data_IF_061343017403
#
_entry.id   IF_061343017403
#
_cell.length_a   1.000
_cell.length_b   1.000
_cell.length_c   1.000
_cell.angle_alpha   90.00
_cell.angle_beta   90.00
_cell.angle_gamma   90.00
#
_symmetry.space_group_name_H-M   'P 1'
#
loop_
_entity.id
_entity.type
_entity.pdbx_description
1 polymer ?
#
# COMPACT_ATOMS: atom_id res chain seq x y z
N UNK A 1 30.61 7.73 10.51
CA UNK A 1 30.41 6.12 9.45
C UNK A 1 29.17 5.12 9.90
N UNK A 2 27.94 5.18 9.02
CA UNK A 2 27.28 3.95 9.59
C UNK A 2 27.89 2.96 8.78
N UNK A 3 27.95 1.68 8.90
CA UNK A 3 28.58 0.63 8.51
C UNK A 3 27.19 -0.22 8.11
N UNK A 4 27.13 -0.24 6.37
CA UNK A 4 25.78 -0.82 5.60
C UNK A 4 26.70 -1.98 5.22
N UNK A 5 26.56 -2.91 6.24
CA UNK A 5 26.08 -4.13 5.67
C UNK A 5 25.19 -4.98 5.54
N UNK A 6 24.50 -4.89 5.02
CA UNK A 6 22.96 -5.21 4.69
C UNK A 6 22.96 -6.60 4.58
N UNK A 7 22.64 -7.29 5.57
CA UNK A 7 21.88 -8.73 5.84
C UNK A 7 20.14 -8.68 4.96
N UNK A 8 19.92 -9.08 4.08
CA UNK A 8 18.74 -9.30 3.25
C UNK A 8 17.69 -10.13 4.47
N UNK A 9 17.98 -10.61 5.38
CA UNK A 9 17.58 -11.54 6.07
C UNK A 9 17.07 -10.59 7.56
N UNK A 10 17.79 -9.71 7.47
CA UNK A 10 17.23 -8.82 8.85
C UNK A 10 16.08 -7.75 8.61
N UNK A 11 15.34 -7.66 9.13
CA UNK A 11 13.93 -7.24 9.17
C UNK A 11 14.53 -5.83 9.83
N UNK A 12 14.40 -4.61 8.80
CA UNK A 12 14.61 -3.21 9.47
C UNK A 12 14.44 -3.16 10.98
N UNK A 13 15.50 -3.25 12.27
CA UNK A 13 14.48 -3.32 13.60
C UNK A 13 15.17 -1.74 13.84
N UNK A 14 13.96 -0.91 13.65
CA UNK A 14 14.28 0.63 14.31
C UNK A 14 14.64 0.80 15.41
N UNK A 15 15.94 1.30 15.74
CA UNK A 15 16.32 1.47 17.31
C UNK A 15 15.21 1.97 18.40
N UNK A 16 15.08 1.39 19.40
CA UNK A 16 13.92 1.91 20.39
C UNK A 16 12.84 2.06 20.16
N UNK A 17 12.20 1.44 19.51
CA UNK A 17 10.66 1.12 18.85
C UNK A 17 10.00 0.58 20.14
N UNK A 18 8.86 1.26 20.52
CA UNK A 18 8.00 0.39 20.73
C UNK A 18 7.61 -0.85 21.13
N UNK A 19 7.53 -1.89 21.59
CA UNK A 19 7.27 -3.12 21.02
C UNK A 19 5.94 -3.79 20.15
N UNK A 20 4.85 -2.54 20.87
CA UNK A 20 3.70 -2.75 21.07
C UNK A 20 2.70 -2.02 19.42
N UNK A 21 4.14 -1.18 19.18
CA UNK A 21 3.98 -0.09 18.18
C UNK A 21 4.45 -1.25 17.07
N UNK A 22 5.77 -2.11 17.13
CA UNK A 22 6.23 -2.92 16.03
C UNK A 22 5.19 -4.01 16.08
N UNK A 23 4.15 -4.04 16.89
CA UNK A 23 3.59 -5.56 16.96
C UNK A 23 2.50 -5.65 15.94
N UNK A 24 1.91 -4.17 16.48
CA UNK A 24 0.90 -3.40 15.65
C UNK A 24 1.34 -3.33 14.31
N UNK A 25 2.14 -2.89 13.92
CA UNK A 25 2.60 -2.57 12.03
C UNK A 25 3.01 -4.18 11.62
N UNK A 26 3.37 -4.69 12.59
CA UNK A 26 3.73 -5.95 11.65
C UNK A 26 2.53 -6.79 11.43
N UNK A 27 1.41 -7.11 12.26
CA UNK A 27 0.14 -7.10 12.28
C UNK A 27 -0.52 -6.83 11.00
N UNK A 28 -0.64 -5.44 11.05
CA UNK A 28 -1.27 -4.37 10.23
C UNK A 28 -0.51 -4.69 8.52
N UNK A 29 0.57 -5.07 8.34
CA UNK A 29 1.36 -5.47 7.40
C UNK A 29 1.12 -6.64 7.09
N UNK A 30 1.29 -7.29 7.65
CA UNK A 30 0.94 -8.82 7.32
C UNK A 30 -0.15 -9.15 7.21
N UNK A 31 -1.72 -8.58 7.39
CA UNK A 31 -2.96 -8.65 6.99
C UNK A 31 -3.34 -7.90 5.93
N UNK A 32 -2.62 -7.27 5.37
CA UNK A 32 -2.47 -6.37 4.12
C UNK A 32 -1.82 -6.48 2.78
N UNK A 33 -1.16 -7.76 3.70
CA UNK A 33 -0.22 -8.65 2.27
C UNK A 33 -0.92 -9.91 2.47
N UNK A 34 -2.11 -9.93 3.28
CA UNK A 34 -2.98 -11.57 3.74
C UNK A 34 -2.46 -12.73 3.71
N UNK A 35 -1.23 -12.27 4.52
CA UNK A 35 -0.27 -13.30 5.37
C UNK A 35 -0.59 -13.35 6.83
N UNK A 36 -1.32 -13.18 7.64
CA UNK A 36 -1.71 -13.28 9.07
C UNK A 36 -2.62 -14.56 9.11
N UNK A 37 -3.78 -14.96 8.14
CA UNK A 37 -3.82 -16.52 8.43
C UNK A 37 -3.78 -17.46 7.37
N UNK A 38 -2.88 -16.71 6.11
CA UNK A 38 -2.35 -18.04 5.60
C UNK A 38 -3.68 -18.77 4.97
N UNK A 39 -4.50 -19.31 5.55
CA UNK A 39 -5.04 -21.10 5.31
C UNK A 39 -5.75 -20.87 3.93
N UNK A 40 -6.50 -19.47 3.29
CA UNK A 40 -7.21 -19.04 2.29
C UNK A 40 -6.26 -18.73 1.29
N UNK A 41 -5.14 -17.87 1.54
CA UNK A 41 -4.35 -17.18 0.64
C UNK A 41 -3.92 -17.60 -0.43
N UNK A 42 -3.94 -17.12 -1.80
CA UNK A 42 -3.36 -17.94 -3.09
C UNK A 42 -2.53 -17.12 -3.68
N UNK A 43 -2.14 -16.74 -4.89
CA UNK A 43 -1.42 -16.17 -5.56
C UNK A 43 -2.77 -15.88 -7.35
N UNK A 44 -2.76 -14.79 -7.32
CA UNK A 44 -3.67 -14.90 -8.79
C UNK A 44 -2.81 -14.32 -9.97
N UNK A 45 -2.57 -15.37 -10.89
CA UNK A 45 -2.13 -15.19 -12.36
C UNK A 45 -2.95 -14.03 -13.10
N UNK A 46 -1.86 -13.46 -14.05
CA UNK A 46 -2.38 -12.62 -15.15
C UNK A 46 -3.47 -12.98 -15.74
N UNK A 47 -3.58 -14.59 -16.30
CA UNK A 47 -4.87 -15.01 -16.54
C UNK A 47 -5.92 -15.47 -15.30
N UNK A 48 -6.08 -14.46 -14.45
CA UNK A 48 -6.97 -15.16 -13.31
C UNK A 48 -7.10 -16.25 -13.09
N UNK A 49 -6.34 -16.87 -13.50
CA UNK A 49 -6.46 -18.33 -12.48
C UNK A 49 -5.48 -18.36 -10.84
N UNK A 50 -6.11 -19.21 -10.01
CA UNK A 50 -4.78 -19.59 -8.55
C UNK A 50 -4.57 -19.81 -8.66
N UNK A 51 -3.02 -19.91 -8.00
CA UNK A 51 -1.77 -20.89 -7.88
C UNK A 51 -1.57 -20.58 -5.75
N UNK A 52 -0.98 -21.74 -5.19
CA UNK A 52 -0.55 -22.14 -4.64
C UNK A 52 0.70 -20.78 -3.75
N UNK A 53 0.04 -20.28 -2.84
CA UNK A 53 0.87 -19.08 -2.10
C UNK A 53 2.04 -19.70 -2.08
N UNK A 54 3.27 -18.54 -2.53
CA UNK A 54 4.74 -18.81 -2.87
C UNK A 54 4.94 -17.40 -1.99
N UNK A 55 5.30 -17.55 -0.33
CA UNK A 55 6.18 -16.98 0.55
C UNK A 55 6.57 -16.01 0.12
N UNK A 56 7.87 -16.29 -0.89
CA UNK A 56 8.88 -15.32 -1.21
C UNK A 56 8.71 -14.55 -2.02
N UNK A 57 7.34 -14.88 -3.29
CA UNK A 57 6.80 -14.34 -3.80
C UNK A 57 5.96 -13.04 -2.86
N UNK A 58 5.19 -13.43 -2.22
CA UNK A 58 4.54 -12.51 -1.46
C UNK A 58 5.31 -11.72 -0.68
N UNK A 59 6.39 -11.84 -0.18
CA UNK A 59 7.20 -10.84 0.76
C UNK A 59 7.96 -10.21 -0.72
N UNK A 60 8.24 -10.10 -1.32
CA UNK A 60 9.01 -9.46 -2.23
C UNK A 60 7.68 -8.36 -3.20
N UNK A 61 6.61 -9.04 -3.26
CA UNK A 61 5.30 -8.15 -3.94
C UNK A 61 5.50 -9.11 -5.44
N UNK A 62 5.93 -10.59 -5.84
CA UNK A 62 6.22 -10.50 -7.08
C UNK A 62 4.83 -11.39 -7.71
N UNK A 63 3.27 -11.43 -6.66
CA UNK A 63 2.32 -12.20 -7.08
C UNK A 63 1.20 -11.38 -6.76
N UNK A 64 0.24 -11.87 -7.09
CA UNK A 64 -1.01 -11.00 -6.86
C UNK A 64 -1.82 -11.79 -5.82
N UNK A 65 -2.18 -10.84 -4.65
CA UNK A 65 -3.24 -11.75 -3.43
C UNK A 65 -4.52 -11.73 -4.02
N UNK A 66 -4.98 -13.12 -4.01
CA UNK A 66 -6.06 -13.51 -3.80
C UNK A 66 -7.32 -12.65 -2.92
N UNK A 67 -6.94 -12.68 -1.76
CA UNK A 67 -7.14 -12.38 -0.26
C UNK A 67 -6.55 -10.82 0.15
N UNK A 68 -5.07 -10.68 -0.15
CA UNK A 68 -4.26 -9.51 0.38
C UNK A 68 -4.94 -8.44 -0.40
N UNK A 69 -5.01 -7.04 0.45
CA UNK A 69 -5.23 -5.84 -0.03
C UNK A 69 -4.21 -4.69 -0.35
N UNK A 70 -2.81 -5.41 -0.62
CA UNK A 70 -1.62 -4.88 -1.65
C UNK A 70 -1.30 -5.59 -2.38
N UNK A 71 -0.28 -5.71 -3.33
CA UNK A 71 0.65 -6.36 -3.92
C UNK A 71 1.49 -6.09 -4.02
N UNK A 72 2.22 -4.99 -3.08
CA UNK A 72 3.42 -4.56 -3.31
C UNK A 72 4.45 -5.44 -2.06
N UNK A 73 3.84 -6.52 -1.36
CA UNK A 73 4.53 -6.95 -0.73
C UNK A 73 5.44 -6.53 0.55
N UNK A 74 6.11 -7.71 1.47
CA UNK A 74 6.12 -6.75 3.11
C UNK A 74 7.53 -5.68 2.85
N UNK A 75 8.48 -6.39 1.41
CA UNK A 75 9.90 -5.53 1.20
C UNK A 75 9.04 -4.20 0.83
N UNK A 76 8.07 -3.56 0.07
CA UNK A 76 7.97 -2.51 0.07
C UNK A 76 7.34 -1.65 0.70
N UNK A 77 6.45 -2.26 1.44
CA UNK A 77 5.46 -1.89 2.62
C UNK A 77 6.64 -1.61 3.78
N UNK A 78 7.60 -1.69 4.05
CA UNK A 78 8.56 -1.80 5.50
C UNK A 78 9.33 -0.77 4.61
N UNK A 79 9.49 -0.20 3.40
CA UNK A 79 10.07 0.75 2.47
C UNK A 79 9.23 2.15 3.37
N UNK A 80 8.21 1.53 2.92
CA UNK A 80 6.95 2.77 2.71
C UNK A 80 7.03 3.59 4.67
N UNK A 81 7.15 2.58 5.79
CA UNK A 81 7.52 2.50 7.05
C UNK A 81 8.39 3.44 7.04
N UNK A 82 9.96 2.79 6.71
CA UNK A 82 11.24 3.82 6.96
C UNK A 82 10.98 5.31 6.11
N UNK A 83 10.16 5.51 4.80
CA UNK A 83 10.26 6.47 3.95
C UNK A 83 9.50 7.43 5.09
N UNK A 84 8.27 7.11 5.85
CA UNK A 84 7.75 7.91 7.06
C UNK A 84 8.55 8.41 7.91
N UNK A 85 9.09 7.11 8.49
CA UNK A 85 9.42 7.45 9.82
C UNK A 85 11.14 8.46 9.48
N UNK A 86 11.73 8.52 8.32
CA UNK A 86 12.63 9.06 7.94
C UNK A 86 12.07 10.89 7.47
N UNK A 87 10.97 10.93 6.83
CA UNK A 87 10.08 12.53 6.84
C UNK A 87 9.78 13.01 8.11
N UNK A 88 9.03 12.16 8.97
CA UNK A 88 8.88 12.41 10.19
C UNK A 88 10.15 12.99 10.96
N UNK A 89 10.74 12.32 11.40
CA UNK A 89 11.95 12.70 12.03
C UNK A 89 12.91 13.72 11.79
N UNK A 90 12.76 13.71 10.38
CA UNK A 90 13.74 15.40 9.90
C UNK A 90 12.68 16.50 9.40
N UNK A 91 11.52 16.26 10.04
CA UNK A 91 10.40 17.27 9.76
C UNK A 91 10.13 17.59 8.57
N UNK A 92 10.85 16.61 7.55
CA UNK A 92 10.18 17.47 6.09
C UNK A 92 8.30 17.64 5.92
N UNK A 93 8.09 18.75 5.43
CA UNK A 93 6.31 19.16 5.45
C UNK A 93 6.20 18.28 4.14
N UNK A 94 4.70 18.07 4.05
CA UNK A 94 4.20 17.67 3.22
C UNK A 94 3.38 16.31 3.49
N UNK A 95 2.53 16.10 3.01
CA UNK A 95 1.75 14.98 2.64
C UNK A 95 2.27 13.70 2.14
N UNK A 96 1.37 12.37 2.03
CA UNK A 96 1.93 11.18 2.23
C UNK A 96 1.05 10.52 1.15
N UNK A 97 1.23 10.75 -0.41
CA UNK A 97 0.35 10.04 -1.74
C UNK A 97 0.73 8.82 -2.50
N UNK A 98 -0.28 7.89 -2.48
CA UNK A 98 -0.04 7.22 -3.40
C UNK A 98 -0.98 6.99 -4.77
N UNK A 99 -0.16 6.86 -6.17
CA UNK A 99 -0.78 7.30 -7.05
C UNK A 99 -1.58 5.76 -7.75
N UNK A 100 -2.11 5.03 -8.04
CA UNK A 100 -2.42 3.21 -8.51
C UNK A 100 -2.48 3.02 -7.00
N UNK A 101 -3.48 2.74 -6.53
CA UNK A 101 -3.80 2.19 -4.88
C UNK A 101 -4.47 0.76 -4.53
N UNK A 102 -5.30 0.18 -5.64
CA UNK A 102 -5.70 -1.11 -5.78
C UNK A 102 -6.80 -0.93 -5.20
N UNK A 103 -6.64 -2.05 -4.10
CA UNK A 103 -7.93 -2.32 -2.91
C UNK A 103 -7.27 -1.38 -1.60
N UNK A 104 -6.61 -0.54 -1.66
CA UNK A 104 -5.57 0.26 -0.60
C UNK A 104 -4.73 -0.05 0.43
N UNK A 105 -4.32 -1.20 0.14
CA UNK A 105 -3.86 -1.86 1.70
C UNK A 105 -2.09 -1.10 1.95
N UNK A 106 -1.46 -0.49 0.64
CA UNK A 106 -0.11 0.35 1.28
C UNK A 106 -0.64 1.73 1.77
N UNK A 107 -1.39 2.43 1.49
CA UNK A 107 -2.20 3.26 1.95
C UNK A 107 -2.27 3.65 3.39
N UNK A 108 -3.55 2.17 3.42
CA UNK A 108 -3.53 1.53 4.92
C UNK A 108 -2.53 1.84 5.82
N UNK A 109 -1.45 1.07 4.99
CA UNK A 109 -0.37 1.01 6.17
C UNK A 109 0.45 2.17 6.44
N UNK A 110 0.54 2.56 5.45
CA UNK A 110 0.95 4.24 5.25
C UNK A 110 0.12 5.66 6.52
N UNK A 111 -0.94 5.03 6.58
CA UNK A 111 -2.33 5.86 7.49
C UNK A 111 -1.89 4.99 9.05
N UNK A 112 -1.74 3.43 9.12
CA UNK A 112 -1.12 2.91 10.05
C UNK A 112 0.01 3.32 11.24
N UNK A 113 1.15 3.32 9.81
CA UNK A 113 2.53 4.43 10.33
C UNK A 113 2.37 5.49 11.34
N UNK A 114 1.60 6.82 10.27
CA UNK A 114 1.46 7.67 11.29
C UNK A 114 0.50 7.36 12.24
N UNK A 115 -0.69 7.21 12.58
CA UNK A 115 -1.15 7.14 13.87
C UNK A 115 -0.46 5.96 14.86
N UNK A 116 0.25 5.16 14.69
CA UNK A 116 1.42 4.59 15.72
C UNK A 116 2.73 5.79 16.08
N UNK A 117 2.80 6.94 15.09
CA UNK A 117 3.87 7.96 15.69
C UNK A 117 3.01 8.55 16.34
N UNK A 118 2.16 9.03 16.40
CA UNK A 118 0.93 10.00 17.09
C UNK A 118 1.07 11.34 15.75
N UNK A 119 1.45 11.27 15.09
CA UNK A 119 1.10 11.92 13.74
C UNK A 119 0.14 12.25 13.39
N UNK A 120 -0.40 13.85 13.51
CA UNK A 120 -1.69 14.21 13.05
C UNK A 120 -1.35 15.40 12.03
N UNK A 121 -0.15 15.78 11.74
CA UNK A 121 -0.02 16.73 11.14
C UNK A 121 -0.20 16.26 9.39
N UNK A 122 0.40 14.98 9.26
CA UNK A 122 0.28 14.61 7.73
C UNK A 122 -0.80 13.91 7.18
N UNK A 123 -1.55 14.06 6.31
CA UNK A 123 -2.45 13.45 5.37
C UNK A 123 -1.71 12.15 4.71
N UNK A 124 -3.08 10.76 4.10
CA UNK A 124 -2.59 10.25 3.66
C UNK A 124 -3.53 10.41 2.15
N UNK A 125 -3.06 10.51 1.30
CA UNK A 125 -4.03 10.92 0.09
C UNK A 125 -4.15 9.66 -0.97
N UNK A 126 -4.97 9.46 -1.32
CA UNK A 126 -5.20 8.03 -2.51
C UNK A 126 -5.97 7.98 -3.62
N UNK A 127 -5.15 8.78 -4.32
CA UNK A 127 -5.14 9.06 -6.14
C UNK A 127 -5.07 7.74 -6.83
N UNK A 128 -6.65 7.31 -7.35
CA UNK A 128 -7.02 6.31 -8.20
C UNK A 128 -7.79 6.52 -9.24
N UNK A 129 -8.14 5.73 -10.34
CA UNK A 129 -9.36 6.23 -11.07
C UNK A 129 -10.37 5.26 -10.27
N UNK A 130 -10.21 4.23 -9.11
CA UNK A 130 -11.40 3.21 -8.53
C UNK A 130 -12.17 2.60 -9.69
N UNK A 131 -11.75 2.42 -10.89
CA UNK A 131 -12.52 1.91 -12.07
C UNK A 131 -11.20 1.19 -12.91
N UNK A 132 -9.84 0.72 -12.17
CA UNK A 132 -8.87 -0.01 -13.61
C UNK A 132 -7.77 0.78 -13.96
N UNK A 133 -7.23 0.37 -14.76
CA UNK A 133 -6.21 1.24 -15.72
C UNK A 133 -7.01 1.64 -17.27
N UNK A 134 -6.41 3.15 -17.45
CA UNK A 134 -7.38 3.60 -18.88
C UNK A 134 -6.59 2.54 -20.32
N UNK A 135 -7.73 3.19 -21.04
CA UNK A 135 -7.61 2.41 -22.06
C UNK A 135 -6.46 3.04 -22.87
N UNK A 136 -5.61 2.43 -23.79
CA UNK A 136 -4.65 3.22 -24.19
C UNK A 136 -4.70 4.99 -24.94
N UNK A 137 -4.11 5.50 -24.82
CA UNK A 137 -4.37 6.82 -25.94
C UNK A 137 -3.53 7.10 -26.66
N UNK A 138 -2.29 6.46 -26.62
CA UNK A 138 -1.21 6.20 -28.00
C UNK A 138 -0.59 5.24 -28.39
N UNK A 139 -0.61 5.41 -29.47
CA UNK A 139 -0.09 3.95 -30.03
C UNK A 139 0.91 3.19 -29.68
N UNK A 140 1.75 3.41 -28.54
CA UNK A 140 2.91 3.20 -27.25
C UNK A 140 2.18 2.63 -26.31
N UNK A 141 0.94 2.67 -26.10
CA UNK A 141 0.17 2.51 -24.60
C UNK A 141 -0.28 1.00 -25.01
N UNK A 142 -0.24 -0.25 -24.08
CA UNK A 142 -0.72 -1.33 -23.77
C UNK A 142 -1.88 -1.22 -23.45
N UNK A 143 -2.63 -1.86 -24.17
CA UNK A 143 -4.19 -1.34 -24.58
C UNK A 143 -4.42 -2.90 -22.88
N UNK A 144 -4.24 -3.99 -23.08
CA UNK A 144 -4.22 -4.97 -22.63
C UNK A 144 -4.74 -5.48 -20.78
N UNK A 145 -3.77 -4.33 -20.40
CA UNK A 145 -4.31 -3.83 -18.35
C UNK A 145 -5.60 -3.17 -18.01
N UNK A 146 -6.27 -2.19 -19.55
CA UNK A 146 -7.63 -1.52 -19.44
C UNK A 146 -8.49 -3.16 -19.28
N UNK A 147 -8.43 -4.31 -19.82
CA UNK A 147 -9.04 -5.52 -19.49
C UNK A 147 -9.37 -6.44 -18.38
N UNK A 148 -8.13 -6.01 -17.31
CA UNK A 148 -8.26 -7.24 -16.55
C UNK A 148 -8.87 -6.32 -15.39
N UNK A 149 -9.77 -7.06 -15.23
CA UNK A 149 -11.44 -7.07 -13.88
C UNK A 149 -10.69 -6.99 -12.44
N UNK A 150 -9.30 -7.75 -12.11
CA UNK A 150 -8.72 -7.61 -10.94
C UNK A 150 -8.21 -6.97 -10.66
N UNK A 151 -7.49 -5.63 -11.75
CA UNK A 151 -7.45 -4.41 -11.39
C UNK A 151 -8.68 -3.39 -11.44
N UNK A 152 -9.21 -3.83 -10.95
CA UNK A 152 -10.25 -2.90 -10.95
C UNK A 152 -11.46 -3.06 -9.72
N UNK A 153 -10.98 -1.81 -8.61
CA UNK A 153 -11.94 -1.64 -7.19
C UNK A 153 -12.10 -0.82 -7.07
N UNK A 154 -13.75 -0.51 -6.36
CA UNK A 154 -14.60 0.71 -6.53
C UNK A 154 -14.27 1.49 -4.98
N UNK A 155 -14.17 2.72 -5.58
CA UNK A 155 -13.96 3.79 -4.23
C UNK A 155 -14.63 2.80 -3.02
N UNK A 156 -15.64 2.84 -3.01
CA UNK A 156 -16.72 2.22 -2.04
C UNK A 156 -15.65 0.64 -1.33
N UNK A 157 -15.54 0.24 -2.13
CA UNK A 157 -14.44 -1.33 -1.86
C UNK A 157 -13.33 -0.57 -0.78
N UNK A 158 -12.30 0.35 -1.48
CA UNK A 158 -11.30 0.71 -0.70
C UNK A 158 -11.90 1.65 0.57
N UNK A 159 -12.58 2.34 0.77
CA UNK A 159 -13.07 2.98 1.79
C UNK A 159 -13.80 1.62 3.11
N UNK A 160 -14.38 0.49 2.44
CA UNK A 160 -14.76 -0.39 3.34
C UNK A 160 -13.18 -1.05 3.86
N UNK A 161 -12.28 -1.32 3.05
CA UNK A 161 -10.90 -1.92 3.55
C UNK A 161 -10.50 -1.59 4.83
N UNK A 162 -10.74 0.52 4.54
CA UNK A 162 -9.59 1.32 5.40
C UNK A 162 -11.06 1.22 6.71
N UNK A 163 -12.48 1.26 6.65
CA UNK A 163 -12.68 0.82 7.62
C UNK A 163 -12.59 -0.42 8.56
N UNK A 164 -12.48 -1.91 7.96
CA UNK A 164 -11.74 -2.69 8.72
C UNK A 164 -10.93 -3.10 9.35
N UNK A 165 -9.93 -1.73 9.27
CA UNK A 165 -8.96 -1.35 10.07
C UNK A 165 -9.01 -0.30 11.10
N UNK A 166 -10.03 0.24 10.98
CA UNK A 166 -10.19 1.66 11.50
C UNK A 166 -9.60 2.79 12.08
N UNK A 167 -9.00 2.98 10.14
CA UNK A 167 -8.00 3.84 9.85
C UNK A 167 -8.80 4.70 8.67
N UNK A 168 -10.00 4.69 8.43
CA UNK A 168 -10.82 5.76 7.70
C UNK A 168 -11.49 7.18 8.78
N UNK A 169 -10.41 7.69 8.19
CA UNK A 169 -10.52 9.47 9.33
C UNK A 169 -10.22 10.58 8.35
N UNK A 170 -10.63 11.45 9.14
CA UNK A 170 -10.34 12.93 8.43
C UNK A 170 -8.77 12.99 7.88
N UNK A 171 -8.07 12.15 8.14
CA UNK A 171 -6.35 12.16 7.80
C UNK A 171 -6.26 11.55 6.48
N UNK A 172 -7.35 10.51 5.65
CA UNK A 172 -7.18 10.16 4.45
C UNK A 172 -8.13 10.52 3.70
N UNK A 173 -7.82 11.04 2.39
CA UNK A 173 -8.52 11.60 1.48
C UNK A 173 -8.44 11.07 0.04
N UNK A 174 -8.95 11.18 -0.50
CA UNK A 174 -9.51 10.35 -1.92
C UNK A 174 -9.32 10.99 -3.54
N UNK A 175 -8.53 10.85 -3.84
CA UNK A 175 -8.46 11.60 -5.50
C UNK A 175 -8.84 10.60 -6.61
N UNK A 176 -10.29 10.84 -6.50
CA UNK A 176 -11.37 9.88 -7.78
C UNK A 176 -10.80 10.46 -8.85
N UNK A 177 -10.62 9.81 -9.91
CA UNK A 177 -10.22 9.75 -11.46
C UNK A 177 -8.54 9.48 -12.28
N UNK A 178 -8.71 9.18 -13.69
CA UNK A 178 -7.34 9.21 -13.55
C UNK A 178 -6.72 10.55 -13.23
N UNK A 179 -4.71 10.15 -13.16
CA UNK A 179 -4.44 11.10 -12.28
C UNK A 179 -4.24 12.31 -13.46
N UNK A 180 -4.57 12.58 -14.63
CA UNK A 180 -4.23 13.89 -15.34
C UNK A 180 -5.42 14.75 -15.31
N UNK A 181 -6.61 13.76 -14.86
CA UNK A 181 -8.04 14.62 -14.48
C UNK A 181 -7.96 14.80 -12.91
N UNK A 182 -7.82 13.76 -12.04
CA UNK A 182 -7.91 14.33 -10.64
C UNK A 182 -7.05 14.95 -9.84
N UNK A 183 -5.48 14.65 -10.36
CA UNK A 183 -4.44 15.34 -9.56
C UNK A 183 -4.48 16.70 -9.50
N UNK A 184 -4.74 17.79 -10.50
CA UNK A 184 -4.83 18.50 -10.91
C UNK A 184 -6.05 19.39 -9.86
N UNK A 185 -6.63 18.61 -9.32
CA UNK A 185 -7.59 19.44 -8.33
C UNK A 185 -7.34 18.50 -6.28
N UNK A 186 -6.54 17.87 -6.84
CA UNK A 186 -6.38 17.82 -5.02
C UNK A 186 -5.49 18.33 -4.57
N UNK A 187 -5.84 19.02 -3.21
CA UNK A 187 -5.21 20.03 -2.42
C UNK A 187 -4.26 19.44 -1.72
N UNK A 188 -3.04 18.76 -2.03
CA UNK A 188 -2.43 18.11 -1.62
C UNK A 188 -1.14 18.79 -1.36
N UNK A 189 -0.64 18.95 0.33
CA UNK A 189 0.52 20.09 0.45
C UNK A 189 1.97 19.47 -0.11
#
# INVERSE_FOLDING_TARGET
MINTSYDDNQLFVFPDENPLVRAYLDVVRDTVCGLTLRTSEHAVGIDNQTHPLDINQRIKGSDWPLIGITMIGQKRLINIEWALKFVISNKVPGDFIECGVWRGGSSIFARAVLKALNNHDKHVWLADSFQGLPKARTQNDNDNWSKIEYLKVSLEEVQTNFRAFNLLDDHVHFCKGYFVDSLPRCNIS
#
